data_IF_942192369636
#
_entry.id   IF_942192369636
#
_cell.length_a   1.000
_cell.length_b   1.000
_cell.length_c   1.000
_cell.angle_alpha   90.00
_cell.angle_beta   90.00
_cell.angle_gamma   90.00
#
_symmetry.space_group_name_H-M   'P 1'
#
loop_
_entity.id
_entity.type
_entity.pdbx_description
1 polymer ?
#
# COMPACT_ATOMS: atom_id res chain seq x y z
N UNK A 1 -49.41 23.14 -39.75
CA UNK A 1 -51.05 23.43 -39.37
C UNK A 1 -51.08 22.96 -37.70
N UNK A 2 -51.55 23.03 -36.64
CA UNK A 2 -52.09 22.79 -35.30
C UNK A 2 -50.72 23.91 -34.66
N UNK A 3 -51.78 24.28 -33.65
CA UNK A 3 -50.79 25.11 -32.48
C UNK A 3 -51.14 23.85 -30.87
N UNK A 4 -50.41 23.98 -29.95
CA UNK A 4 -50.83 25.03 -29.03
C UNK A 4 -49.85 25.86 -28.42
N UNK A 5 -50.04 26.34 -27.23
CA UNK A 5 -51.10 27.25 -26.54
C UNK A 5 -50.30 28.70 -25.78
N UNK A 6 -51.18 29.33 -25.56
CA UNK A 6 -51.26 31.03 -25.16
C UNK A 6 -51.41 31.60 -24.00
N UNK A 7 -50.48 32.38 -23.44
CA UNK A 7 -50.69 33.15 -21.78
C UNK A 7 -50.11 32.87 -20.99
N UNK A 8 -50.12 32.99 -19.54
CA UNK A 8 -49.57 34.64 -18.90
C UNK A 8 -49.05 34.62 -17.15
N UNK A 9 -48.50 35.28 -16.35
CA UNK A 9 -48.49 36.83 -16.76
C UNK A 9 -46.87 37.53 -15.65
N UNK A 10 -46.80 38.48 -15.86
CA UNK A 10 -45.86 39.17 -15.12
C UNK A 10 -45.82 39.66 -13.50
N UNK A 11 -44.82 39.88 -12.50
CA UNK A 11 -44.75 40.32 -11.62
C UNK A 11 -45.31 40.41 -10.41
N UNK A 12 -44.84 40.98 -9.36
CA UNK A 12 -44.75 41.97 -8.47
C UNK A 12 -44.02 41.62 -7.18
N UNK A 13 -42.98 42.63 -6.95
CA UNK A 13 -42.41 43.05 -5.33
C UNK A 13 -42.25 44.23 -4.98
N UNK A 14 -42.10 44.48 -3.42
CA UNK A 14 -41.71 45.33 -2.56
C UNK A 14 -40.81 45.01 -1.61
N UNK A 15 -40.28 46.25 -1.62
CA UNK A 15 -38.91 46.16 -0.30
C UNK A 15 -38.37 46.98 0.48
N UNK A 16 -37.84 46.68 1.44
CA UNK A 16 -37.21 47.74 2.60
C UNK A 16 -38.28 48.42 3.98
N UNK A 17 -36.99 47.93 5.06
CA UNK A 17 -37.40 48.86 6.11
C UNK A 17 -36.51 48.29 6.96
N UNK A 18 -36.23 49.24 7.93
CA UNK A 18 -34.90 49.36 8.88
C UNK A 18 -35.25 49.01 10.57
N UNK A 19 -34.03 48.57 11.08
CA UNK A 19 -34.15 48.50 12.89
C UNK A 19 -34.04 49.30 13.16
N UNK A 20 -34.50 49.44 15.06
CA UNK A 20 -33.71 49.13 16.32
C UNK A 20 -33.62 48.52 16.97
N UNK A 21 -33.05 47.83 18.04
CA UNK A 21 -32.64 47.25 18.96
C UNK A 21 -33.55 47.26 20.13
N UNK A 22 -33.37 45.75 20.34
CA UNK A 22 -33.38 45.54 22.10
C UNK A 22 -33.45 44.57 22.57
N UNK A 23 -32.90 43.57 23.58
CA UNK A 23 -32.51 41.91 24.22
C UNK A 23 -34.02 41.99 24.59
N UNK A 24 -34.67 40.66 24.30
CA UNK A 24 -35.43 39.93 24.81
C UNK A 24 -35.58 38.19 25.15
N UNK A 25 -34.45 37.22 25.10
CA UNK A 25 -34.92 35.86 25.77
C UNK A 25 -35.73 35.33 26.93
N UNK A 26 -36.89 35.23 26.40
CA UNK A 26 -37.87 34.35 27.21
C UNK A 26 -37.13 33.36 27.51
N UNK A 27 -36.81 32.64 28.90
CA UNK A 27 -37.37 31.41 29.57
C UNK A 27 -38.59 30.73 29.79
N UNK A 28 -38.34 29.42 29.38
CA UNK A 28 -39.94 28.27 29.58
C UNK A 28 -38.62 27.06 30.64
N UNK A 29 -39.34 26.75 31.60
CA UNK A 29 -38.23 25.79 32.32
C UNK A 29 -38.87 24.89 32.32
N UNK A 30 -38.56 23.46 32.20
CA UNK A 30 -39.18 21.64 32.91
C UNK A 30 -38.13 20.89 32.21
N UNK A 31 -37.91 19.62 33.19
CA UNK A 31 -36.63 19.01 32.49
C UNK A 31 -36.40 17.88 32.53
N UNK A 32 -35.26 17.38 31.98
CA UNK A 32 -34.59 16.23 31.76
C UNK A 32 -35.33 14.66 31.93
N UNK A 33 -35.15 13.68 30.53
CA UNK A 33 -34.60 12.39 30.83
C UNK A 33 -33.56 12.00 30.33
N UNK A 34 -32.50 10.76 30.48
CA UNK A 34 -31.33 10.81 29.92
C UNK A 34 -31.20 10.04 28.36
N UNK A 35 -29.89 10.46 27.80
CA UNK A 35 -28.85 9.89 27.03
C UNK A 35 -27.61 9.38 27.09
N UNK A 36 -27.34 8.61 27.69
CA UNK A 36 -26.03 8.06 28.32
C UNK A 36 -24.82 7.20 27.17
N UNK A 37 -23.78 7.58 27.45
CA UNK A 37 -22.83 8.23 26.60
C UNK A 37 -21.37 8.67 26.47
N UNK A 38 -20.71 7.81 28.18
CA UNK A 38 -19.94 8.19 29.06
C UNK A 38 -18.82 7.54 28.19
N UNK A 39 -17.33 8.56 28.02
CA UNK A 39 -15.87 8.52 27.97
C UNK A 39 -15.80 9.04 29.62
N UNK A 40 -14.16 8.28 30.15
CA UNK A 40 -13.57 8.33 31.23
C UNK A 40 -13.53 9.88 31.41
N UNK A 41 -13.68 10.31 32.98
CA UNK A 41 -13.66 11.57 33.59
C UNK A 41 -11.85 11.98 33.71
N UNK A 42 -11.29 13.03 33.61
CA UNK A 42 -10.49 14.21 34.19
C UNK A 42 -11.28 15.03 34.97
N UNK A 43 -11.04 15.26 36.56
CA UNK A 43 -11.43 16.27 37.20
C UNK A 43 -10.92 17.82 36.80
N UNK A 44 -11.50 18.94 35.95
CA UNK A 44 -10.94 20.05 36.18
C UNK A 44 -11.70 20.61 37.65
N UNK A 45 -11.15 21.17 38.62
CA UNK A 45 -11.49 21.44 39.71
C UNK A 45 -11.56 23.19 39.60
N UNK A 46 -12.53 23.96 39.55
CA UNK A 46 -12.82 25.44 39.31
C UNK A 46 -12.19 25.95 40.37
N UNK A 47 -11.42 27.51 40.39
CA UNK A 47 -10.80 28.04 41.61
C UNK A 47 -12.34 29.10 41.74
N UNK A 48 -12.36 29.29 43.47
CA UNK A 48 -12.57 30.21 43.93
C UNK A 48 -12.08 30.60 45.12
N UNK A 49 -12.43 32.06 45.46
CA UNK A 49 -11.41 32.82 46.32
C UNK A 49 -11.57 33.03 47.89
N UNK A 50 -10.86 33.16 48.92
CA UNK A 50 -11.14 33.62 49.92
C UNK A 50 -9.56 34.23 50.23
N UNK A 51 -8.89 35.44 51.28
CA UNK A 51 -8.37 35.83 51.72
C UNK A 51 -7.11 35.32 52.72
N UNK A 52 -6.05 35.51 52.81
CA UNK A 52 -5.38 34.80 54.00
C UNK A 52 -4.84 33.71 54.39
N UNK A 53 -3.72 33.72 54.79
CA UNK A 53 -3.42 32.14 55.58
C UNK A 53 -3.30 31.20 55.07
N UNK A 54 -1.39 30.90 54.92
CA UNK A 54 -1.45 29.33 55.01
C UNK A 54 -1.85 28.15 55.28
N UNK A 55 -2.26 27.16 54.25
CA UNK A 55 -2.61 25.56 54.79
C UNK A 55 -1.17 24.94 54.51
N UNK A 56 -1.26 24.07 55.73
CA UNK A 56 -0.12 23.02 55.73
C UNK A 56 -1.01 21.43 55.52
N UNK A 57 -0.43 21.05 54.56
CA UNK A 57 -0.90 19.30 54.15
C UNK A 57 -0.96 18.24 55.67
N UNK A 58 -1.91 17.71 55.85
CA UNK A 58 -1.37 16.24 56.62
C UNK A 58 -2.29 15.42 56.18
N UNK A 59 -2.18 14.31 56.32
CA UNK A 59 -2.57 12.86 55.67
C UNK A 59 -3.31 12.35 56.65
N UNK A 60 -4.48 12.53 56.82
CA UNK A 60 -5.22 11.69 58.05
C UNK A 60 -5.88 10.04 57.12
N UNK A 61 -4.83 9.00 58.26
CA UNK A 61 -5.07 7.65 58.02
C UNK A 61 -6.33 6.81 58.63
N UNK A 62 -7.28 7.19 58.21
CA UNK A 62 -8.38 6.33 58.35
C UNK A 62 -9.48 6.24 56.92
N UNK A 63 -9.77 5.01 56.91
CA UNK A 63 -11.16 4.37 56.84
C UNK A 63 -10.92 3.07 56.38
N UNK A 64 -11.53 1.70 57.03
CA UNK A 64 -11.94 0.52 56.83
C UNK A 64 -12.64 0.07 56.17
N UNK A 65 -12.75 -1.10 55.53
CA UNK A 65 -14.09 -2.15 55.02
C UNK A 65 -14.62 -1.40 53.60
N UNK A 66 -14.39 -1.27 52.55
CA UNK A 66 -15.09 -1.54 51.57
C UNK A 66 -15.11 -2.77 50.88
N UNK A 67 -16.02 -3.67 50.39
CA UNK A 67 -15.31 -5.20 49.60
C UNK A 67 -15.16 -4.75 47.92
N UNK A 68 -13.91 -5.53 48.10
CA UNK A 68 -13.13 -5.72 46.82
C UNK A 68 -14.14 -6.33 45.65
N UNK A 69 -15.06 -5.72 45.10
CA UNK A 69 -15.42 -6.08 43.89
C UNK A 69 -14.60 -6.41 42.82
N UNK A 70 -14.10 -7.52 42.65
CA UNK A 70 -13.13 -7.95 41.51
C UNK A 70 -13.59 -7.81 39.83
N UNK A 71 -13.84 -6.46 39.80
CA UNK A 71 -13.56 -6.40 38.56
C UNK A 71 -12.48 -6.71 37.48
N UNK A 72 -12.24 -7.90 37.10
CA UNK A 72 -11.59 -8.45 36.13
C UNK A 72 -12.03 -7.59 34.70
N UNK A 73 -10.72 -6.72 34.91
CA UNK A 73 -10.67 -6.37 33.38
C UNK A 73 -10.33 -7.25 32.59
N UNK A 74 -11.31 -7.76 31.82
CA UNK A 74 -11.22 -8.44 30.52
C UNK A 74 -10.52 -7.50 29.76
N UNK A 75 -8.99 -6.60 29.69
CA UNK A 75 -8.45 -6.57 28.61
C UNK A 75 -8.54 -7.45 27.57
N UNK A 76 -9.23 -6.80 26.16
CA UNK A 76 -8.72 -7.91 25.29
C UNK A 76 -7.95 -8.07 24.76
N UNK A 77 -7.48 -8.99 25.22
CA UNK A 77 -5.81 -9.57 24.71
C UNK A 77 -5.82 -10.03 22.79
N UNK A 78 -6.00 -9.25 22.45
CA UNK A 78 -5.35 -9.08 21.04
C UNK A 78 -4.16 -10.07 20.88
N UNK A 79 -4.16 -11.03 20.81
CA UNK A 79 -3.01 -11.87 20.18
C UNK A 79 -2.41 -11.25 19.02
N UNK A 80 -1.68 -10.65 19.35
CA UNK A 80 -1.36 -10.25 18.09
C UNK A 80 -0.89 -11.29 16.98
N UNK A 81 -1.58 -11.39 15.73
CA UNK A 81 -1.78 -12.47 15.18
C UNK A 81 -0.33 -12.34 14.31
N UNK A 82 0.71 -13.74 14.67
CA UNK A 82 2.09 -13.79 14.64
C UNK A 82 1.89 -13.75 12.60
N UNK A 83 2.58 -12.59 12.48
CA UNK A 83 2.79 -12.09 10.85
C UNK A 83 3.94 -13.55 9.97
N UNK A 84 2.55 -14.15 9.76
CA UNK A 84 3.99 -15.39 9.17
C UNK A 84 4.24 -15.24 7.84
N UNK A 85 5.65 -15.30 7.51
CA UNK A 85 6.07 -15.15 6.04
C UNK A 85 5.83 -16.38 5.40
N UNK A 86 5.36 -16.03 4.34
CA UNK A 86 5.33 -17.57 3.45
C UNK A 86 6.17 -17.66 2.33
N UNK A 87 8.00 -18.42 2.30
CA UNK A 87 8.88 -18.57 1.88
C UNK A 87 8.22 -19.61 0.85
N UNK A 88 8.01 -20.07 0.73
CA UNK A 88 7.72 -21.07 -0.41
C UNK A 88 6.07 -20.76 -1.58
N UNK A 89 5.76 -19.46 -0.70
CA UNK A 89 4.71 -19.11 -1.65
C UNK A 89 5.65 -18.05 -2.31
N UNK A 90 6.33 -17.35 -1.43
CA UNK A 90 7.57 -16.44 -1.91
C UNK A 90 8.35 -16.82 -3.38
N UNK A 91 8.75 -17.86 -2.71
CA UNK A 91 9.71 -18.60 -4.27
C UNK A 91 8.92 -18.91 -5.18
N UNK A 92 7.75 -19.37 -5.51
CA UNK A 92 7.00 -19.59 -6.75
C UNK A 92 6.42 -18.03 -7.05
N UNK A 93 5.97 -17.49 -6.23
CA UNK A 93 6.11 -16.14 -6.98
C UNK A 93 7.08 -15.18 -7.38
N UNK A 94 8.01 -15.56 -7.48
CA UNK A 94 9.77 -14.73 -8.01
C UNK A 94 9.70 -15.57 -9.36
N UNK A 95 9.37 -16.93 -9.33
CA UNK A 95 9.44 -17.92 -10.77
C UNK A 95 8.33 -16.96 -11.63
N UNK A 96 6.87 -16.51 -11.19
CA UNK A 96 6.33 -16.31 -12.47
C UNK A 96 6.74 -14.37 -12.29
N UNK A 97 7.15 -14.19 -11.89
CA UNK A 97 7.39 -12.39 -11.73
C UNK A 97 8.97 -12.25 -13.18
N UNK A 98 9.38 -13.69 -13.16
CA UNK A 98 10.90 -13.76 -13.48
C UNK A 98 10.21 -14.18 -15.26
N UNK A 99 9.07 -14.92 -15.30
CA UNK A 99 8.28 -15.92 -15.89
C UNK A 99 7.86 -14.67 -17.55
N UNK A 100 7.56 -13.22 -16.36
CA UNK A 100 6.95 -12.06 -17.06
C UNK A 100 7.91 -11.70 -18.13
N UNK A 101 9.47 -11.64 -17.81
CA UNK A 101 10.36 -11.24 -18.41
C UNK A 101 11.21 -11.23 -19.74
N UNK A 102 10.43 -13.28 -19.35
CA UNK A 102 10.70 -14.22 -20.43
C UNK A 102 10.66 -13.82 -22.00
N UNK A 103 11.30 -14.12 -22.89
CA UNK A 103 11.24 -14.19 -24.50
C UNK A 103 10.27 -15.53 -25.06
N UNK A 104 10.59 -16.53 -24.19
CA UNK A 104 9.17 -17.57 -24.10
C UNK A 104 9.18 -18.02 -22.86
N UNK A 105 7.95 -17.78 -22.63
CA UNK A 105 7.56 -18.64 -21.04
C UNK A 105 7.34 -19.72 -20.80
N UNK A 106 7.33 -20.94 -21.93
CA UNK A 106 7.56 -22.23 -22.03
C UNK A 106 7.97 -23.14 -20.80
N UNK A 107 9.19 -22.64 -20.72
CA UNK A 107 9.90 -23.36 -19.99
C UNK A 107 10.03 -23.30 -18.71
N UNK A 108 9.47 -22.03 -17.91
CA UNK A 108 8.87 -21.39 -16.57
C UNK A 108 8.10 -22.71 -16.26
N UNK A 109 7.07 -21.94 -17.36
CA UNK A 109 5.63 -22.94 -16.95
C UNK A 109 5.69 -23.84 -17.04
N UNK A 110 6.51 -25.20 -17.63
CA UNK A 110 6.43 -26.08 -17.51
C UNK A 110 7.53 -27.13 -16.23
N UNK A 111 8.26 -26.27 -15.62
CA UNK A 111 8.85 -26.64 -14.02
C UNK A 111 7.92 -26.32 -13.53
N UNK A 112 6.94 -25.56 -13.40
CA UNK A 112 6.24 -24.89 -12.60
C UNK A 112 4.79 -25.79 -12.68
N UNK A 113 4.82 -26.67 -13.92
CA UNK A 113 3.68 -27.87 -14.36
C UNK A 113 2.15 -26.70 -14.02
N UNK A 114 2.46 -25.70 -14.76
CA UNK A 114 1.23 -24.21 -14.72
C UNK A 114 1.32 -24.40 -16.74
N UNK A 115 -0.20 -23.71 -17.14
CA UNK A 115 -0.77 -23.79 -18.35
C UNK A 115 -0.79 -22.30 -18.47
N UNK A 116 -0.63 -21.14 -19.74
CA UNK A 116 -1.08 -20.01 -19.76
C UNK A 116 -2.69 -20.14 -20.00
N UNK A 117 -3.54 -19.62 -19.09
CA UNK A 117 -4.72 -18.87 -18.95
C UNK A 117 -5.19 -17.82 -20.22
N UNK A 118 -3.98 -16.84 -20.30
CA UNK A 118 -4.11 -15.74 -20.78
C UNK A 118 -2.96 -14.96 -20.60
N UNK A 119 -2.54 -14.79 -21.71
CA UNK A 119 -1.04 -13.20 -21.65
C UNK A 119 -1.51 -11.84 -23.01
N UNK A 120 -1.10 -11.12 -22.17
CA UNK A 120 -1.09 -9.40 -23.30
C UNK A 120 0.47 -9.13 -23.26
N UNK A 121 0.77 -8.31 -24.62
CA UNK A 121 1.79 -7.60 -24.65
C UNK A 121 1.49 -6.18 -25.66
N UNK A 122 1.70 -5.19 -25.37
CA UNK A 122 1.89 -4.52 -26.04
C UNK A 122 2.35 -2.48 -25.22
N UNK A 123 2.67 -2.07 -25.96
CA UNK A 123 3.15 -0.48 -25.94
C UNK A 123 2.42 0.35 -25.02
N UNK A 124 2.77 0.24 -23.69
CA UNK A 124 1.98 1.33 -22.90
C UNK A 124 2.63 2.34 -22.27
N UNK A 125 3.54 2.42 -22.84
CA UNK A 125 4.29 4.25 -21.79
C UNK A 125 4.66 4.85 -23.11
N UNK A 126 5.07 6.20 -23.01
CA UNK A 126 5.41 7.05 -23.58
C UNK A 126 6.53 6.88 -24.10
N UNK A 127 7.81 6.13 -23.69
CA UNK A 127 8.79 5.79 -24.38
C UNK A 127 9.19 4.89 -25.11
N UNK A 128 7.40 3.91 -24.90
CA UNK A 128 7.37 2.86 -26.29
C UNK A 128 7.86 1.47 -25.11
N UNK A 129 7.99 1.53 -24.39
CA UNK A 129 8.47 0.07 -23.55
C UNK A 129 7.18 -1.10 -23.57
N UNK A 130 7.07 -2.04 -23.33
CA UNK A 130 5.79 -3.13 -23.79
C UNK A 130 6.07 -3.69 -22.19
N UNK A 131 4.48 -3.69 -21.57
CA UNK A 131 3.71 -3.86 -20.62
C UNK A 131 3.12 -5.11 -21.31
N UNK A 132 3.67 -6.58 -20.19
CA UNK A 132 3.20 -7.72 -20.30
C UNK A 132 2.60 -7.84 -19.05
N UNK A 133 1.39 -8.66 -19.52
CA UNK A 133 0.59 -9.49 -18.61
C UNK A 133 0.27 -11.07 -18.65
N UNK A 134 0.45 -11.26 -17.74
CA UNK A 134 0.29 -13.17 -18.00
C UNK A 134 -0.36 -13.23 -16.59
N UNK A 135 -1.49 -14.34 -16.98
CA UNK A 135 -2.39 -15.17 -16.11
C UNK A 135 -2.28 -16.43 -16.43
N UNK A 136 -1.64 -17.35 -15.40
CA UNK A 136 -1.75 -18.82 -15.43
C UNK A 136 -1.91 -19.58 -14.12
N UNK A 137 -2.22 -20.79 -14.80
CA UNK A 137 -3.25 -21.81 -13.57
C UNK A 137 -1.89 -22.89 -13.44
N UNK A 138 -2.13 -22.86 -11.78
CA UNK A 138 -1.16 -24.27 -11.59
C UNK A 138 -2.56 -25.44 -10.62
N UNK A 139 -1.75 -26.31 -10.14
CA UNK A 139 -2.51 -27.23 -9.21
C UNK A 139 -2.59 -26.35 -8.21
N UNK A 140 -2.30 -25.95 -7.10
CA UNK A 140 -2.67 -25.02 -5.87
C UNK A 140 -3.36 -23.64 -6.74
N UNK A 141 -2.97 -23.29 -7.58
CA UNK A 141 -3.46 -21.52 -7.67
C UNK A 141 -3.14 -20.72 -9.16
N UNK A 142 -4.13 -19.72 -9.11
CA UNK A 142 -3.81 -19.19 -10.34
C UNK A 142 -3.53 -17.38 -10.14
N UNK A 143 -2.17 -17.30 -11.13
CA UNK A 143 -1.34 -16.52 -11.07
C UNK A 143 -1.79 -15.00 -11.47
N UNK A 144 -1.71 -14.32 -11.55
CA UNK A 144 -1.73 -12.57 -12.29
C UNK A 144 0.04 -12.08 -11.90
N UNK A 145 0.60 -12.42 -13.13
CA UNK A 145 2.17 -11.90 -13.09
C UNK A 145 2.13 -10.58 -14.26
N UNK A 146 2.54 -10.00 -13.58
CA UNK A 146 3.32 -8.18 -14.42
C UNK A 146 4.76 -8.15 -14.92
N UNK A 147 5.23 -7.78 -16.03
CA UNK A 147 6.55 -7.57 -16.23
C UNK A 147 7.04 -6.10 -15.63
N UNK A 148 7.95 -5.80 -15.06
CA UNK A 148 8.84 -4.49 -14.91
C UNK A 148 9.52 -4.17 -16.35
N UNK A 149 9.56 -2.88 -16.60
CA UNK A 149 10.74 -2.14 -17.54
C UNK A 149 11.68 -3.05 -17.88
N UNK A 150 12.47 -2.88 -18.92
CA UNK A 150 14.05 -3.43 -19.46
C UNK A 150 14.74 -3.11 -19.09
N UNK A 151 14.58 -1.79 -18.95
CA UNK A 151 15.73 -0.37 -18.71
C UNK A 151 15.80 -0.21 -16.88
N UNK A 152 16.29 -0.44 -16.08
CA UNK A 152 16.04 -0.17 -14.67
C UNK A 152 16.24 1.49 -14.34
N UNK A 153 17.32 1.83 -14.87
CA UNK A 153 17.44 3.72 -14.60
C UNK A 153 16.84 3.92 -14.92
N UNK A 154 16.37 3.82 -16.12
CA UNK A 154 15.21 4.37 -16.74
C UNK A 154 13.53 4.56 -15.97
N UNK A 155 13.57 3.45 -15.23
CA UNK A 155 11.82 3.62 -14.66
C UNK A 155 12.19 4.46 -13.35
N UNK A 156 13.47 4.36 -12.79
CA UNK A 156 13.60 5.52 -11.31
C UNK A 156 13.73 6.86 -12.09
N UNK A 157 13.82 7.35 -13.43
CA UNK A 157 13.89 8.39 -14.31
C UNK A 157 12.67 8.87 -14.43
N UNK A 158 11.60 7.83 -15.10
CA UNK A 158 10.44 8.38 -15.55
C UNK A 158 9.40 8.08 -14.49
N UNK A 159 9.42 7.49 -12.84
CA UNK A 159 8.96 7.48 -12.08
C UNK A 159 9.13 8.82 -11.14
N UNK A 160 10.70 9.68 -11.40
CA UNK A 160 10.79 10.88 -10.86
C UNK A 160 9.91 11.59 -11.48
N UNK A 161 9.94 11.60 -12.96
CA UNK A 161 9.40 12.88 -14.21
C UNK A 161 8.01 12.62 -13.74
N UNK A 162 7.84 11.35 -13.62
CA UNK A 162 5.85 11.20 -13.13
C UNK A 162 5.65 11.83 -11.80
N UNK A 163 6.41 12.07 -10.75
CA UNK A 163 5.70 12.80 -9.59
C UNK A 163 5.28 14.30 -9.57
N UNK A 164 5.90 15.21 -11.16
CA UNK A 164 4.88 16.22 -10.89
C UNK A 164 3.66 15.99 -11.98
N UNK A 165 3.07 14.85 -12.26
CA UNK A 165 2.13 14.57 -12.85
C UNK A 165 0.87 14.30 -11.23
N UNK A 166 -0.03 14.94 -11.41
CA UNK A 166 -1.28 14.35 -10.22
C UNK A 166 -1.70 12.89 -10.05
N UNK A 167 -1.29 12.52 -8.95
CA UNK A 167 -1.52 11.21 -8.90
C UNK A 167 -3.58 10.81 -9.31
N UNK A 168 -3.82 9.61 -9.89
CA UNK A 168 -5.09 9.28 -10.34
C UNK A 168 -5.44 9.00 -8.99
N UNK A 169 -6.91 9.59 -8.43
CA UNK A 169 -7.78 8.85 -7.93
C UNK A 169 -8.45 7.28 -8.08
N UNK A 170 -8.47 6.19 -7.63
CA UNK A 170 -9.17 5.37 -7.71
C UNK A 170 -10.31 4.77 -6.99
N UNK A 171 -11.34 4.29 -7.61
CA UNK A 171 -12.29 3.73 -7.18
C UNK A 171 -12.49 3.27 -5.93
N UNK A 172 -11.69 2.17 -5.55
CA UNK A 172 -11.22 1.54 -4.42
C UNK A 172 -10.98 2.22 -3.27
N UNK A 173 -10.30 3.47 -3.34
CA UNK A 173 -10.04 4.49 -2.30
C UNK A 173 -8.57 4.54 -2.50
N UNK A 174 -8.11 6.38 -2.01
CA UNK A 174 -6.87 6.39 -2.66
C UNK A 174 -6.40 6.87 -4.11
N UNK A 175 -5.15 7.87 -3.99
CA UNK A 175 -4.89 8.30 -5.15
C UNK A 175 -3.47 7.54 -5.73
N UNK A 176 -3.01 7.00 -6.76
CA UNK A 176 -1.82 6.45 -7.43
C UNK A 176 -0.96 7.06 -8.40
N UNK A 177 0.19 6.78 -8.35
CA UNK A 177 1.01 7.46 -9.36
C UNK A 177 0.81 7.41 -10.76
N UNK A 178 0.04 8.38 -11.63
CA UNK A 178 -0.38 8.20 -13.16
C UNK A 178 0.21 6.86 -13.80
N UNK A 179 1.46 7.14 -13.81
CA UNK A 179 2.10 6.33 -14.26
C UNK A 179 1.83 4.67 -14.50
N UNK A 180 2.04 4.29 -13.22
CA UNK A 180 1.44 2.87 -12.90
C UNK A 180 0.23 2.59 -13.00
N UNK A 181 -0.85 3.88 -13.25
CA UNK A 181 -2.23 3.73 -13.80
C UNK A 181 -2.89 3.67 -15.30
N UNK A 182 -1.86 4.33 -15.86
CA UNK A 182 -1.98 4.43 -17.02
C UNK A 182 -1.51 3.16 -17.47
N UNK A 183 0.10 2.35 -17.48
CA UNK A 183 0.11 1.15 -17.76
C UNK A 183 -0.61 -0.07 -17.51
N UNK A 184 -1.37 0.35 -15.99
CA UNK A 184 -2.38 -1.02 -16.09
C UNK A 184 -3.06 -0.99 -16.64
N UNK A 185 -4.13 0.43 -16.98
CA UNK A 185 -5.49 0.44 -17.60
C UNK A 185 -4.79 -0.14 -18.94
N UNK A 186 -4.00 0.14 -19.86
CA UNK A 186 -3.71 -0.37 -21.18
C UNK A 186 -3.75 -2.15 -21.29
N UNK A 187 -4.01 -2.94 -20.50
CA UNK A 187 -3.45 -4.47 -20.07
C UNK A 187 -4.86 -5.14 -19.48
N UNK A 188 -5.16 -4.44 -18.07
CA UNK A 188 -5.70 -5.07 -17.10
C UNK A 188 -7.10 -5.10 -17.87
N UNK A 189 -8.50 -4.26 -18.60
CA UNK A 189 -9.48 -4.77 -18.88
C UNK A 189 -9.82 -6.06 -19.10
N UNK A 190 -8.93 -6.46 -20.28
CA UNK A 190 -8.87 -7.84 -20.81
C UNK A 190 -8.44 -9.04 -19.75
N UNK A 191 -7.75 -8.62 -19.10
CA UNK A 191 -6.72 -10.04 -18.01
C UNK A 191 -8.18 -9.64 -17.16
N UNK A 192 -8.87 -8.60 -16.47
CA UNK A 192 -9.34 -8.61 -15.34
C UNK A 192 -11.33 -9.37 -15.25
N UNK A 193 -11.24 -9.31 -17.01
CA UNK A 193 -12.26 -9.94 -17.60
C UNK A 193 -12.27 -11.41 -17.45
N UNK A 194 -11.14 -11.75 -17.75
CA UNK A 194 -10.70 -13.42 -18.02
C UNK A 194 -10.66 -13.91 -16.39
N UNK A 195 -9.70 -13.14 -15.84
CA UNK A 195 -9.73 -13.65 -14.37
C UNK A 195 -10.72 -13.86 -13.76
N UNK A 196 -11.60 -12.84 -14.18
CA UNK A 196 -13.37 -13.14 -13.07
C UNK A 196 -13.77 -14.56 -13.86
N UNK A 197 -13.57 -14.53 -14.87
CA UNK A 197 -14.24 -16.03 -15.19
C UNK A 197 -13.73 -17.06 -14.96
N UNK A 198 -12.37 -17.04 -14.62
CA UNK A 198 -11.86 -18.31 -13.98
C UNK A 198 -11.74 -18.17 -12.44
N UNK A 199 -12.09 -17.14 -11.74
CA UNK A 199 -11.94 -17.12 -10.35
C UNK A 199 -13.35 -18.18 -10.08
N UNK A 200 -14.47 -17.82 -10.77
CA UNK A 200 -15.45 -18.31 -10.68
C UNK A 200 -16.03 -20.16 -10.99
N UNK A 201 -14.97 -20.28 -12.23
CA UNK A 201 -14.44 -21.76 -12.15
C UNK A 201 -13.93 -22.62 -11.50
N UNK A 202 -13.16 -21.63 -10.91
CA UNK A 202 -12.18 -22.67 -9.81
C UNK A 202 -12.11 -21.71 -8.28
N UNK A 203 -13.36 -22.16 -7.37
CA UNK A 203 -13.21 -21.09 -6.47
C UNK A 203 -12.50 -21.56 -5.16
N UNK A 204 -12.25 -22.81 -5.00
CA UNK A 204 -10.90 -23.41 -4.54
C UNK A 204 -9.12 -23.35 -4.79
N UNK A 205 -9.48 -22.14 -5.85
CA UNK A 205 -7.67 -21.89 -5.84
C UNK A 205 -7.27 -21.04 -5.17
N UNK A 206 -5.91 -20.62 -4.78
CA UNK A 206 -5.66 -19.31 -4.31
C UNK A 206 -5.39 -18.63 -5.53
N UNK A 207 -5.32 -16.74 -5.32
CA UNK A 207 -5.09 -16.67 -6.35
C UNK A 207 -3.84 -15.20 -5.99
N UNK A 208 -2.85 -15.54 -6.72
CA UNK A 208 -1.78 -14.34 -6.13
C UNK A 208 -1.62 -13.52 -7.57
N UNK A 209 -0.94 -12.45 -7.15
CA UNK A 209 -0.52 -11.64 -7.76
C UNK A 209 0.81 -11.20 -7.70
N UNK A 210 1.11 -10.66 -8.22
CA UNK A 210 3.12 -11.00 -8.45
C UNK A 210 4.07 -9.75 -9.29
N UNK A 211 4.88 -9.62 -9.48
CA UNK A 211 5.57 -8.74 -10.12
C UNK A 211 6.63 -7.99 -9.48
N UNK A 212 8.11 -8.18 -10.14
CA UNK A 212 9.28 -7.29 -9.68
C UNK A 212 9.41 -6.14 -10.51
N UNK A 213 9.68 -4.84 -9.51
CA UNK A 213 10.08 -3.57 -10.46
C UNK A 213 8.66 -3.07 -10.98
N UNK A 214 8.61 -2.09 -11.61
CA UNK A 214 7.17 -1.88 -11.93
C UNK A 214 6.12 -2.82 -11.88
N UNK A 215 6.53 -4.07 -12.38
CA UNK A 215 5.42 -5.13 -12.57
C UNK A 215 4.59 -5.08 -11.27
N UNK A 216 5.09 -5.62 -10.04
CA UNK A 216 4.59 -5.34 -8.79
C UNK A 216 4.23 -3.93 -8.37
N UNK A 217 4.35 -2.78 -8.43
CA UNK A 217 3.14 -1.99 -8.69
C UNK A 217 1.79 -2.10 -9.79
N UNK A 218 1.85 -3.02 -10.55
CA UNK A 218 1.28 -3.22 -11.37
C UNK A 218 -0.23 -4.04 -10.65
N UNK A 219 0.73 -5.60 -10.59
CA UNK A 219 0.54 -6.37 -9.38
C UNK A 219 -0.78 -5.72 -8.21
N UNK A 220 -0.19 -4.83 -7.61
CA UNK A 220 -0.60 -4.56 -6.47
C UNK A 220 -1.92 -3.80 -6.63
N UNK A 221 -1.61 -2.24 -7.74
CA UNK A 221 -3.38 -2.27 -8.21
C UNK A 221 -3.74 -2.80 -9.00
N UNK A 222 -3.57 -3.71 -9.58
CA UNK A 222 -4.39 -5.07 -10.83
C UNK A 222 -5.35 -5.15 -8.88
N UNK A 223 -4.23 -6.11 -8.21
CA UNK A 223 -5.28 -6.46 -6.79
C UNK A 223 -6.04 -6.05 -6.44
N UNK A 224 -5.61 -4.77 -5.90
CA UNK A 224 -6.85 -3.78 -5.21
C UNK A 224 -7.65 -3.35 -5.71
N UNK A 225 -8.02 -3.38 -7.10
CA UNK A 225 -8.82 -2.82 -8.32
C UNK A 225 -9.60 -4.11 -7.69
N UNK A 226 -9.09 -5.56 -8.14
CA UNK A 226 -10.05 -6.61 -8.47
C UNK A 226 -10.50 -6.82 -7.40
N UNK A 227 -9.64 -7.32 -6.22
CA UNK A 227 -10.75 -7.45 -4.48
C UNK A 227 -11.77 -6.33 -4.01
N UNK A 228 -11.54 -5.25 -4.85
CA UNK A 228 -12.45 -3.74 -4.33
C UNK A 228 -13.73 -4.54 -5.35
N UNK A 229 -13.98 -5.10 -6.08
CA UNK A 229 -14.57 -5.35 -7.02
C UNK A 229 -15.64 -6.63 -6.63
N UNK A 230 -15.10 -7.54 -6.58
CA UNK A 230 -14.78 -9.41 -5.83
C UNK A 230 -14.43 -9.43 -4.48
N UNK A 231 -14.59 -8.84 -3.26
CA UNK A 231 -14.94 -8.50 -2.24
C UNK A 231 -14.55 -10.48 -1.64
N UNK A 232 -15.61 -10.93 -2.30
CA UNK A 232 -15.51 -12.55 -1.79
C UNK A 232 -14.35 -13.37 -1.69
N UNK A 233 -13.33 -12.81 -2.61
CA UNK A 233 -11.85 -13.87 -2.53
C UNK A 233 -10.54 -12.80 -1.64
N UNK A 234 -11.26 -11.76 -1.25
CA UNK A 234 -9.69 -11.39 -0.41
C UNK A 234 -9.17 -12.53 0.96
N UNK A 235 -10.28 -13.45 1.39
CA UNK A 235 -9.58 -14.32 1.80
C UNK A 235 -8.42 -15.30 1.37
N UNK A 236 -8.29 -15.66 -0.33
CA UNK A 236 -7.71 -16.64 -0.67
C UNK A 236 -7.08 -15.31 -1.99
N UNK A 237 -6.80 -14.32 -1.85
CA UNK A 237 -6.09 -13.58 -2.50
C UNK A 237 -4.51 -12.99 -1.88
N UNK A 238 -3.67 -13.20 -2.54
CA UNK A 238 -2.71 -12.59 -2.32
C UNK A 238 -1.51 -11.72 -3.05
N UNK A 239 -0.69 -11.15 -2.45
CA UNK A 239 0.33 -9.88 -3.16
C UNK A 239 1.81 -10.69 -2.78
N UNK A 240 2.71 -10.86 -3.73
CA UNK A 240 3.88 -10.51 -3.21
C UNK A 240 4.66 -9.83 -4.20
N UNK A 241 5.70 -9.27 -4.22
CA UNK A 241 6.35 -8.36 -5.10
C UNK A 241 7.80 -7.93 -4.31
N UNK A 242 8.56 -7.79 -5.66
CA UNK A 242 10.11 -7.78 -5.37
C UNK A 242 10.38 -6.75 -5.67
N UNK A 243 10.91 -5.58 -5.06
CA UNK A 243 11.77 -4.45 -5.35
C UNK A 243 10.37 -3.46 -6.09
N UNK A 244 9.11 -3.58 -4.90
CA UNK A 244 8.47 -2.51 -5.26
C UNK A 244 8.14 -1.29 -4.90
N UNK A 245 7.90 -0.24 -6.19
CA UNK A 245 8.41 1.07 -5.73
C UNK A 245 6.89 1.63 -5.57
N UNK A 246 6.60 2.91 -4.58
CA UNK A 246 5.66 3.03 -3.60
C UNK A 246 4.76 3.29 -4.59
N UNK A 247 3.50 2.42 -4.78
CA UNK A 247 2.16 2.90 -5.41
C UNK A 247 1.30 4.24 -5.50
N UNK A 248 1.01 4.39 -4.32
CA UNK A 248 -0.14 5.57 -4.33
C UNK A 248 0.12 6.56 -2.87
N UNK A 249 -0.72 7.23 -2.25
CA UNK A 249 -0.94 8.06 -0.66
C UNK A 249 -1.18 6.86 0.14
N UNK A 250 -0.89 7.56 1.60
CA UNK A 250 -1.61 6.73 2.42
C UNK A 250 -3.00 5.81 2.47
N UNK A 251 -3.96 6.97 1.98
CA UNK A 251 -5.51 6.49 1.89
C UNK A 251 -5.23 5.16 0.90
N UNK A 252 -4.54 5.32 -0.50
CA UNK A 252 -4.19 4.11 -0.88
C UNK A 252 -4.07 2.71 -0.44
N UNK A 253 -2.82 2.77 0.29
CA UNK A 253 -2.18 1.71 1.47
C UNK A 253 -3.17 1.76 2.11
N UNK A 254 -3.69 2.15 3.17
CA UNK A 254 -5.22 1.61 3.86
C UNK A 254 -5.59 1.09 3.53
N UNK A 255 -6.25 1.33 1.97
CA UNK A 255 -7.62 0.51 1.11
C UNK A 255 -6.88 -1.05 1.01
N UNK A 256 -5.78 -1.04 0.53
CA UNK A 256 -5.23 -1.69 0.11
C UNK A 256 -5.36 -2.87 1.39
N UNK A 257 -4.42 -2.57 2.25
CA UNK A 257 -4.22 -3.36 3.47
C UNK A 257 -5.68 -3.76 3.73
N UNK A 258 -6.94 -3.48 3.89
CA UNK A 258 -7.97 -3.70 4.28
C UNK A 258 -8.42 -4.68 3.25
N UNK A 259 -7.88 -4.77 1.96
CA UNK A 259 -8.34 -5.47 0.87
C UNK A 259 -7.85 -6.83 1.06
N UNK A 260 -6.71 -6.61 0.80
CA UNK A 260 -5.66 -7.78 0.76
C UNK A 260 -4.49 -8.17 1.85
N UNK A 261 -5.03 -8.42 3.31
CA UNK A 261 -4.33 -8.60 4.26
C UNK A 261 -2.94 -10.12 4.34
N UNK A 262 -2.88 -10.66 2.80
CA UNK A 262 -1.88 -11.35 2.49
C UNK A 262 -1.01 -10.60 1.47
N UNK A 263 -0.01 -9.19 2.07
CA UNK A 263 0.27 -8.37 0.63
C UNK A 263 2.00 -8.34 1.54
N UNK A 264 2.63 -8.52 0.89
CA UNK A 264 4.17 -8.94 1.20
C UNK A 264 5.26 -8.07 0.11
N UNK A 265 5.99 -7.23 0.16
CA UNK A 265 6.81 -6.84 -0.73
C UNK A 265 8.42 -7.27 -0.25
N UNK A 266 8.72 -8.00 -1.10
CA UNK A 266 10.34 -8.72 -0.11
C UNK A 266 11.20 -7.14 -1.17
N UNK A 267 12.32 -7.10 -0.24
CA UNK A 267 13.49 -5.82 -0.61
C UNK A 267 14.88 -6.54 -0.36
N UNK A 268 15.25 -6.22 -1.16
CA UNK A 268 16.84 -6.90 -1.05
C UNK A 268 17.86 -5.77 -0.85
N UNK A 269 18.80 -6.07 -0.08
CA UNK A 269 19.91 -5.58 0.41
C UNK A 269 19.80 -4.08 0.61
N UNK A 270 20.36 -3.41 -0.44
CA UNK A 270 20.24 -1.99 -0.56
C UNK A 270 18.85 -0.64 -1.61
N UNK A 271 18.26 -1.62 -2.40
CA UNK A 271 17.32 -1.38 -3.02
C UNK A 271 16.74 -0.12 -3.68
N UNK A 272 17.09 0.49 -4.84
CA UNK A 272 16.45 2.12 -4.21
C UNK A 272 15.13 1.99 -4.60
N UNK A 273 14.79 0.77 -5.45
CA UNK A 273 13.42 1.20 -6.59
C UNK A 273 12.37 1.37 -5.13
N UNK A 274 12.48 0.12 -3.91
CA UNK A 274 10.97 1.04 -2.85
C UNK A 274 11.22 1.77 -2.14
N UNK A 275 12.63 2.98 -2.44
CA UNK A 275 12.44 4.27 -1.96
C UNK A 275 12.21 5.00 -2.67
N UNK A 276 12.04 4.96 -4.20
CA UNK A 276 11.30 5.89 -5.34
C UNK A 276 9.57 5.36 -4.98
N UNK A 277 9.06 6.63 -5.23
CA UNK A 277 8.73 7.78 -5.14
C UNK A 277 9.23 8.33 -3.76
N UNK A 278 9.88 8.93 -3.39
CA UNK A 278 9.66 9.16 -2.43
C UNK A 278 8.69 9.62 -1.18
N UNK A 279 8.68 9.55 -0.06
CA UNK A 279 7.45 9.65 0.59
C UNK A 279 7.58 11.19 0.86
N UNK A 280 6.87 11.66 1.97
CA UNK A 280 7.03 13.27 2.55
C UNK A 280 7.36 12.53 4.06
N UNK A 281 8.51 13.33 3.84
CA UNK A 281 9.75 12.91 5.65
C UNK A 281 9.36 14.25 6.11
N UNK A 282 9.94 13.33 7.42
CA UNK A 282 9.98 14.83 8.46
C UNK A 282 11.58 14.99 8.44
N UNK A 283 10.96 16.28 7.96
CA UNK A 283 12.53 17.39 8.53
C UNK A 283 13.47 17.58 9.93
N UNK A 284 12.35 16.51 10.37
CA UNK A 284 13.03 16.11 12.33
C UNK A 284 13.86 15.09 11.74
N UNK A 285 14.93 14.67 11.84
CA UNK A 285 15.67 13.14 12.10
C UNK A 285 15.55 12.48 13.23
N UNK A 286 15.04 11.11 12.81
CA UNK A 286 15.26 10.27 11.54
C UNK A 286 14.24 10.71 10.24
N UNK A 287 15.07 10.16 9.27
CA UNK A 287 14.16 10.25 7.88
C UNK A 287 12.93 9.32 8.39
N UNK A 288 11.60 9.65 8.11
CA UNK A 288 10.56 8.75 8.35
C UNK A 288 9.55 9.59 7.36
N UNK A 289 8.86 8.48 6.82
CA UNK A 289 7.39 8.66 6.53
C UNK A 289 6.19 9.29 6.92
N UNK A 290 5.64 10.35 6.70
CA UNK A 290 4.75 11.30 7.48
C UNK A 290 3.06 10.85 6.64
N UNK A 291 2.16 9.70 7.66
CA UNK A 291 0.87 9.28 6.81
C UNK A 291 0.30 10.52 7.31
N UNK A 292 0.09 11.46 7.42
CA UNK A 292 -0.69 12.42 7.69
C UNK A 292 -1.07 13.55 6.03
N UNK A 293 0.32 13.37 5.46
CA UNK A 293 -0.07 14.15 4.38
C UNK A 293 -0.51 13.08 2.71
N UNK A 294 -1.20 12.99 3.19
CA UNK A 294 -2.15 12.01 2.03
C UNK A 294 -2.04 12.38 -0.11
N UNK A 295 -1.17 13.38 0.12
CA UNK A 295 -0.69 13.47 -1.40
C UNK A 295 1.26 12.91 -1.59
N UNK A 296 1.71 12.77 -0.69
CA UNK A 296 2.88 11.78 -0.34
C UNK A 296 2.69 10.55 -1.08
N UNK A 297 3.58 9.74 -1.28
CA UNK A 297 3.91 8.28 -1.78
C UNK A 297 4.12 7.98 -0.28
N UNK A 298 3.19 6.45 -0.20
CA UNK A 298 3.28 5.40 1.11
C UNK A 298 3.37 4.14 0.49
N UNK A 299 3.91 3.05 1.19
CA UNK A 299 3.70 1.86 0.84
C UNK A 299 2.52 1.26 1.64
N UNK A 300 2.09 -0.16 1.34
CA UNK A 300 1.14 -1.22 1.52
C UNK A 300 1.66 -2.46 1.79
N UNK A 301 1.22 -3.31 2.60
CA UNK A 301 1.20 -4.61 2.82
C UNK A 301 2.57 -4.42 3.72
N UNK A 302 3.08 -6.05 4.61
CA UNK A 302 4.27 -6.09 5.38
C UNK A 302 5.45 -6.02 4.08
N UNK A 303 6.67 -5.76 4.81
CA UNK A 303 8.02 -5.56 4.07
C UNK A 303 8.38 -6.79 4.82
N UNK A 304 9.25 -7.46 3.89
CA UNK A 304 9.83 -8.62 4.24
C UNK A 304 11.52 -8.40 3.72
N UNK A 305 12.64 -7.54 4.57
CA UNK A 305 13.70 -7.45 3.85
C UNK A 305 14.54 -8.21 4.24
N UNK A 306 15.54 -8.38 3.14
CA UNK A 306 17.07 -9.41 2.85
C UNK A 306 17.97 -8.87 3.30
N UNK A 307 18.61 -8.19 4.01
CA UNK A 307 20.18 -7.40 4.16
C UNK A 307 20.85 -7.75 3.37
N UNK A 308 21.19 -9.27 3.39
CA UNK A 308 21.78 -9.83 2.52
C UNK A 308 21.22 -10.61 1.13
N UNK A 309 22.52 -11.11 0.21
CA UNK A 309 22.33 -12.02 -0.83
C UNK A 309 21.22 -12.54 -0.94
N UNK A 310 20.24 -13.24 -0.32
CA UNK A 310 19.05 -13.79 -0.34
C UNK A 310 19.00 -15.57 -0.37
N UNK A 311 20.56 -15.63 0.07
CA UNK A 311 21.24 -17.08 0.21
C UNK A 311 19.65 -17.86 1.16
N UNK A 312 19.78 -19.11 0.85
CA UNK A 312 18.98 -19.82 1.92
C UNK A 312 19.55 -20.02 3.15
N UNK A 313 20.55 -19.33 3.39
CA UNK A 313 20.86 -19.69 4.74
C UNK A 313 21.07 -18.37 5.72
N UNK A 314 20.67 -16.68 4.68
CA UNK A 314 20.41 -15.48 5.01
C UNK A 314 18.97 -15.54 6.03
N UNK A 315 19.83 -14.39 7.44
CA UNK A 315 18.12 -14.08 8.00
C UNK A 315 17.18 -13.47 7.10
N UNK A 316 15.95 -12.94 7.00
CA UNK A 316 15.18 -11.83 7.07
C UNK A 316 14.60 -11.28 8.28
N UNK A 317 13.80 -9.88 7.37
CA UNK A 317 13.65 -9.24 9.08
C UNK A 317 11.48 -8.90 8.25
N UNK A 318 11.10 -9.13 9.29
CA UNK A 318 9.49 -8.95 8.49
C UNK A 318 9.23 -7.74 9.56
N UNK A 319 9.37 -6.31 8.71
CA UNK A 319 9.31 -5.43 8.96
C UNK A 319 7.39 -4.94 9.41
N UNK A 320 7.17 -4.93 10.83
CA UNK A 320 6.04 -4.79 11.61
C UNK A 320 6.50 -3.69 12.16
N UNK A 321 7.69 -2.74 12.43
CA UNK A 321 8.04 -1.65 13.17
C UNK A 321 7.58 -0.42 12.28
N UNK A 322 7.66 1.24 13.08
CA UNK A 322 7.33 2.28 12.89
C UNK A 322 7.97 2.99 11.97
N UNK A 323 7.19 3.89 11.09
CA UNK A 323 5.68 3.45 10.69
C UNK A 323 5.42 2.57 10.19
N UNK A 324 4.13 2.07 10.42
CA UNK A 324 3.26 1.12 9.44
C UNK A 324 3.38 0.65 8.31
N UNK A 325 4.10 0.12 7.36
CA UNK A 325 4.93 -0.37 6.28
C UNK A 325 5.61 0.54 5.88
N UNK A 326 6.25 1.25 6.63
CA UNK A 326 7.47 1.79 6.02
C UNK A 326 8.42 2.38 7.17
N UNK A 327 8.67 0.91 8.10
CA UNK A 327 9.33 0.68 9.15
C UNK A 327 10.69 1.42 8.84
N UNK A 328 11.65 2.42 9.72
CA UNK A 328 12.71 2.90 9.57
C UNK A 328 13.75 1.77 10.26
N UNK A 329 13.25 0.67 10.84
CA UNK A 329 14.77 0.08 10.91
C UNK A 329 14.63 -1.04 10.21
N UNK A 330 13.85 -1.22 8.78
CA UNK A 330 14.30 -2.04 7.97
C UNK A 330 15.12 -1.49 6.54
N UNK A 331 14.50 -1.72 5.58
CA UNK A 331 14.95 -1.17 4.54
C UNK A 331 15.48 0.36 3.96
N UNK A 332 14.29 1.48 5.14
CA UNK A 332 14.23 3.01 5.42
C UNK A 332 15.75 3.21 6.19
N UNK A 333 16.17 2.23 6.66
CA UNK A 333 17.77 2.60 7.83
C UNK A 333 18.41 2.56 6.76
N UNK A 334 18.46 2.81 5.58
CA UNK A 334 20.15 3.14 4.65
C UNK A 334 19.83 4.31 4.46
N UNK A 335 21.18 4.81 3.61
CA UNK A 335 21.46 6.09 3.91
C UNK A 335 22.17 5.91 2.25
N UNK A 336 21.95 4.69 1.29
CA UNK A 336 22.84 4.63 0.20
C UNK A 336 22.39 3.93 -0.54
N UNK A 337 21.65 3.84 -1.63
CA UNK A 337 20.97 2.50 -1.96
C UNK A 337 22.16 2.57 -3.44
N UNK A 338 21.40 0.92 -4.01
CA UNK A 338 22.22 0.62 -4.85
C UNK A 338 21.23 0.21 -5.93
N UNK A 339 21.05 0.27 -7.14
CA UNK A 339 20.09 -0.57 -8.44
C UNK A 339 21.36 -1.68 -8.69
N UNK A 340 22.06 -2.42 -8.44
CA UNK A 340 22.40 -3.98 -8.48
C UNK A 340 21.48 -4.76 -7.38
N UNK A 341 21.36 -4.40 -6.28
CA UNK A 341 20.58 -5.39 -5.76
C UNK A 341 18.74 -5.41 -6.02
N UNK A 342 18.66 -4.11 -6.50
CA UNK A 342 17.15 -4.64 -7.13
C UNK A 342 17.44 -5.66 -8.65
N UNK A 343 18.60 -6.14 -9.10
CA UNK A 343 18.29 -6.61 -10.19
C UNK A 343 18.31 -8.36 -9.58
N UNK A 344 18.30 -8.31 -8.21
CA UNK A 344 18.57 -9.93 -7.69
C UNK A 344 17.31 -10.63 -6.60
N UNK A 345 16.88 -11.58 -6.54
CA UNK A 345 15.80 -12.16 -5.59
C UNK A 345 16.36 -13.41 -5.70
N UNK A 346 16.20 -13.85 -4.34
CA UNK A 346 17.18 -15.55 -3.75
C UNK A 346 17.85 -15.86 -5.05
N UNK A 347 19.18 -15.09 -4.62
CA UNK A 347 20.44 -15.38 -5.52
C UNK A 347 19.86 -15.56 -6.87
N UNK A 348 18.53 -15.08 -7.63
CA UNK A 348 18.50 -14.93 -9.37
C UNK A 348 18.08 -13.53 -9.70
N UNK A 349 19.13 -13.64 -10.76
CA UNK A 349 18.85 -12.10 -11.62
C UNK A 349 17.40 -12.15 -12.59
N UNK A 350 16.66 -11.41 -11.99
CA UNK A 350 15.32 -11.67 -12.16
C UNK A 350 15.01 -12.14 -13.66
N UNK A 351 15.30 -11.24 -14.52
CA UNK A 351 15.44 -11.06 -15.96
C UNK A 351 16.17 -12.16 -16.84
N UNK A 352 17.06 -12.79 -16.40
CA UNK A 352 17.61 -14.03 -16.81
C UNK A 352 17.35 -14.78 -16.48
N UNK A 353 17.00 -15.80 -15.02
CA UNK A 353 16.34 -16.55 -14.75
C UNK A 353 14.84 -16.79 -15.24
N UNK A 354 14.15 -15.74 -16.27
CA UNK A 354 13.07 -16.17 -16.64
C UNK A 354 13.49 -16.23 -17.77
N UNK A 355 14.27 -15.66 -18.33
CA UNK A 355 15.19 -15.77 -20.16
C UNK A 355 15.48 -16.93 -20.15
N UNK A 356 16.06 -17.80 -18.89
CA UNK A 356 16.43 -19.27 -18.73
C UNK A 356 15.75 -20.29 -18.29
N UNK A 357 14.52 -19.66 -18.59
CA UNK A 357 13.37 -21.12 -18.31
C UNK A 357 12.88 -21.86 -16.96
N UNK A 358 13.42 -20.61 -16.00
CA UNK A 358 13.61 -20.32 -14.03
C UNK A 358 14.29 -21.54 -13.95
N UNK A 359 15.51 -21.83 -14.65
CA UNK A 359 16.32 -22.74 -13.94
C UNK A 359 17.59 -22.25 -13.75
N UNK A 360 18.39 -22.76 -12.80
CA UNK A 360 19.86 -21.95 -12.42
C UNK A 360 20.37 -22.61 -13.85
N UNK A 361 21.59 -21.43 -13.79
CA UNK A 361 22.44 -21.85 -14.59
C UNK A 361 23.33 -22.46 -14.34
N UNK A 362 23.81 -23.43 -15.26
CA UNK A 362 24.61 -24.76 -15.12
C UNK A 362 26.28 -23.91 -14.96
N UNK A 363 26.49 -22.64 -14.91
CA UNK A 363 27.80 -22.13 -14.65
C UNK A 363 27.13 -20.69 -13.87
N UNK A 364 27.20 -19.78 -12.63
CA UNK A 364 27.51 -18.89 -12.89
C UNK A 364 28.09 -17.62 -13.40
N UNK A 365 27.03 -16.93 -14.07
CA UNK A 365 26.99 -15.86 -14.77
C UNK A 365 28.05 -14.82 -13.48
N UNK A 366 29.10 -14.39 -13.70
CA UNK A 366 29.97 -13.28 -12.99
C UNK A 366 29.50 -12.09 -12.78
N UNK A 367 28.09 -11.52 -12.53
CA UNK A 367 27.71 -10.66 -12.18
C UNK A 367 28.52 -9.48 -11.65
N UNK A 368 29.18 -8.81 -12.31
CA UNK A 368 30.35 -7.88 -11.28
C UNK A 368 29.64 -6.43 -10.89
N UNK A 369 29.61 -6.04 -9.64
CA UNK A 369 29.43 -5.27 -9.04
C UNK A 369 29.40 -3.88 -9.67
N UNK A 370 29.56 -3.22 -10.62
CA UNK A 370 30.06 -1.90 -11.20
C UNK A 370 29.22 -0.64 -10.43
N UNK A 371 29.96 -0.81 -9.39
CA UNK A 371 29.58 0.50 -8.60
C UNK A 371 28.93 2.07 -9.30
N UNK A 372 28.01 1.80 -9.93
CA UNK A 372 27.51 3.74 -10.37
C UNK A 372 27.24 4.60 -9.88
N UNK A 373 28.47 5.64 -9.86
CA UNK A 373 28.55 6.69 -8.83
C UNK A 373 27.87 7.69 -8.80
N UNK A 374 26.72 7.72 -10.02
CA UNK A 374 25.78 8.48 -10.17
C UNK A 374 24.59 8.73 -9.25
N UNK A 375 24.21 7.96 -8.32
CA UNK A 375 23.13 8.27 -7.27
C UNK A 375 23.62 8.35 -6.16
N UNK A 376 24.69 8.18 -5.92
CA UNK A 376 25.71 9.08 -4.76
C UNK A 376 25.19 10.74 -5.05
N UNK A 377 25.63 10.98 -6.33
CA UNK A 377 25.27 12.40 -6.39
C UNK A 377 23.78 13.20 -6.69
N UNK A 378 22.72 12.25 -7.43
CA UNK A 378 21.16 12.61 -7.62
C UNK A 378 20.83 12.73 -5.80
N UNK A 379 21.14 11.89 -5.07
CA UNK A 379 20.92 11.91 -3.34
C UNK A 379 21.25 13.07 -2.76
N UNK A 380 22.30 14.05 -3.64
CA UNK A 380 22.59 15.24 -3.05
C UNK A 380 22.24 16.36 -3.21
N UNK A 381 21.72 16.34 -4.83
CA UNK A 381 20.73 17.55 -5.33
C UNK A 381 19.22 17.84 -5.15
N UNK A 382 19.01 17.00 -4.21
CA UNK A 382 17.44 16.78 -3.49
C UNK A 382 17.15 17.33 -2.43
N UNK A 383 18.58 17.95 -1.51
CA UNK A 383 18.34 18.03 -0.07
C UNK A 383 19.28 19.39 -0.21
#
# INVERSE_FOLDING_TARGET
MYQPSDRRTFDHAPAWAKVPQLVGCWFRVSPLSFLDSCLPVFPCVKQLTSQTGRIRWYMSNRFKNATIACFLLLLPVTVAKKVDFDEERARVALEFAATAYAIDPVHCLVKNRAFILYQIRLPCDYMKDECWGLIALTKKQIIVSFRGTKSKEQLVTELVESIGKPKHRIHAGGSVHYYFYSALRAIWPQMSHLLHFWINMLPHKEIIFTGHSLGGALASLASTIFVHKFPEISNRTHLITFGQPRVGNFEYAQTHDRLIPSSWRLVHGADIVPHVPMCVESVKRPISCIPFYNHGSYHHGTEIWFPNEMSDTDEYRICTGDPVNEDNSCSNSHRAFDIFDHLFYFGHHVSDYGNNGCIEPESPRNYTRKRTKLWSNYYKILY
#
